data_IF_481467910170
#
_entry.id   IF_481467910170
#
_cell.length_a   1.000
_cell.length_b   1.000
_cell.length_c   1.000
_cell.angle_alpha   90.00
_cell.angle_beta   90.00
_cell.angle_gamma   90.00
#
_symmetry.space_group_name_H-M   'P 1'
#
loop_
_entity.id
_entity.type
_entity.pdbx_description
1 polymer ?
#
# COMPACT_ATOMS: atom_id res chain seq x y z
N UNK A 1 32.97 25.76 1.61
CA UNK A 1 31.85 26.52 0.94
C UNK A 1 31.26 25.17 0.77
N UNK A 2 29.92 24.85 1.12
CA UNK A 2 29.07 23.49 0.53
C UNK A 2 28.47 23.82 -0.54
N UNK A 3 29.03 23.45 -1.82
CA UNK A 3 28.07 24.00 -2.89
C UNK A 3 27.10 23.21 -3.04
N UNK A 4 26.02 24.55 -3.10
CA UNK A 4 24.45 24.48 -3.41
C UNK A 4 24.06 23.85 -5.15
N UNK A 5 23.62 22.32 -4.68
CA UNK A 5 23.06 21.92 -6.02
C UNK A 5 21.62 22.46 -6.11
N UNK A 6 21.21 22.65 -7.15
CA UNK A 6 19.77 23.06 -7.35
C UNK A 6 19.04 21.91 -8.24
N UNK A 7 18.22 21.14 -7.11
CA UNK A 7 17.56 19.86 -7.53
C UNK A 7 16.24 20.40 -8.39
N UNK A 8 15.82 19.64 -9.61
CA UNK A 8 14.54 20.05 -10.28
C UNK A 8 13.74 18.12 -10.36
N UNK A 9 12.63 18.66 -10.16
CA UNK A 9 11.74 17.56 -9.71
C UNK A 9 10.56 17.50 -10.48
N UNK A 10 9.92 16.95 -11.55
CA UNK A 10 8.85 16.78 -11.83
C UNK A 10 7.86 16.70 -11.04
N UNK A 11 6.96 17.24 -11.31
CA UNK A 11 5.48 17.07 -10.06
C UNK A 11 5.01 15.92 -10.29
N UNK A 12 4.55 15.44 -11.84
CA UNK A 12 4.51 14.36 -12.05
C UNK A 12 4.62 12.94 -11.37
N UNK A 13 5.97 13.14 -11.48
CA UNK A 13 7.25 12.18 -10.68
C UNK A 13 6.82 12.18 -9.64
N UNK A 14 6.41 13.48 -8.28
CA UNK A 14 6.42 12.91 -7.09
C UNK A 14 5.16 12.92 -6.92
N UNK A 15 4.08 12.95 -7.62
CA UNK A 15 2.73 12.59 -7.44
C UNK A 15 2.73 10.99 -7.69
N UNK A 16 3.85 10.23 -8.79
CA UNK A 16 3.32 9.32 -9.13
C UNK A 16 3.97 8.17 -7.85
N UNK A 17 5.08 8.55 -7.25
CA UNK A 17 5.61 8.20 -6.24
C UNK A 17 5.03 8.65 -4.92
N UNK A 18 4.34 9.28 -4.40
CA UNK A 18 3.30 9.75 -3.37
C UNK A 18 2.39 9.00 -3.44
N UNK A 19 1.32 8.78 -4.82
CA UNK A 19 -0.20 8.85 -4.86
C UNK A 19 -0.04 7.47 -5.92
N UNK A 20 0.41 7.22 -6.79
CA UNK A 20 -0.32 6.48 -7.80
C UNK A 20 0.66 4.87 -7.92
N UNK A 21 0.23 4.59 -6.70
CA UNK A 21 0.95 2.68 -6.56
C UNK A 21 0.04 1.65 -6.58
N UNK A 22 -1.28 2.35 -6.61
CA UNK A 22 -2.23 1.44 -7.52
C UNK A 22 -3.87 2.38 -8.10
N UNK A 23 -3.87 1.26 -9.80
CA UNK A 23 -5.23 1.72 -10.69
C UNK A 23 -5.94 2.49 -10.18
N UNK A 24 -6.60 2.05 -8.99
CA UNK A 24 -7.69 2.96 -7.79
C UNK A 24 -7.05 4.13 -7.31
N UNK A 25 -5.55 4.34 -6.70
CA UNK A 25 -5.70 5.91 -6.59
C UNK A 25 -5.37 6.54 -7.30
N UNK A 26 -4.55 6.04 -8.58
CA UNK A 26 -4.47 7.03 -9.76
C UNK A 26 -5.80 7.05 -10.59
N UNK A 27 -6.69 6.69 -10.79
CA UNK A 27 -8.09 7.10 -11.03
C UNK A 27 -8.88 8.14 -10.22
N UNK A 28 -8.79 7.42 -9.27
CA UNK A 28 -9.67 8.31 -7.73
C UNK A 28 -8.43 9.72 -7.58
N UNK A 29 -7.56 10.03 -8.17
CA UNK A 29 -6.69 11.24 -7.60
C UNK A 29 -7.47 12.29 -8.55
N UNK A 30 -7.69 11.99 -9.73
CA UNK A 30 -8.40 12.63 -10.86
C UNK A 30 -10.12 12.87 -10.99
N UNK A 31 -10.78 12.23 -9.61
CA UNK A 31 -11.57 12.48 -9.40
C UNK A 31 -12.01 13.51 -8.40
N UNK A 32 -13.20 14.35 -8.60
CA UNK A 32 -13.36 15.26 -7.21
C UNK A 32 -14.20 14.26 -6.00
N UNK A 33 -13.88 14.47 -5.03
CA UNK A 33 -14.14 13.78 -3.79
C UNK A 33 -14.32 11.87 -4.10
N UNK A 34 -13.72 11.54 -4.76
CA UNK A 34 -13.65 10.31 -4.58
C UNK A 34 -13.61 9.33 -3.35
N UNK A 35 -12.11 10.17 -2.61
CA UNK A 35 -11.77 8.97 -1.39
C UNK A 35 -12.77 9.55 -0.14
N UNK A 36 -14.00 10.59 -0.26
CA UNK A 36 -14.63 11.24 0.19
C UNK A 36 -15.94 10.00 0.06
N UNK A 37 -15.83 9.73 -1.47
CA UNK A 37 -17.41 8.86 -1.66
C UNK A 37 -17.32 7.37 -1.06
N UNK A 38 -16.01 6.83 -1.42
CA UNK A 38 -15.55 5.65 -0.93
C UNK A 38 -15.12 5.24 0.48
N UNK A 39 -14.77 6.23 1.67
CA UNK A 39 -14.32 6.22 2.62
C UNK A 39 -14.85 7.04 3.90
N UNK A 40 -15.27 6.46 4.77
CA UNK A 40 -16.31 7.47 5.47
C UNK A 40 -15.20 7.21 7.31
N UNK A 41 -14.84 8.46 7.73
CA UNK A 41 -13.93 8.56 8.48
C UNK A 41 -14.53 8.52 9.97
N UNK A 42 -14.59 7.93 10.97
CA UNK A 42 -14.73 8.76 12.24
C UNK A 42 -13.60 8.13 13.11
N UNK A 43 -13.28 9.62 13.57
CA UNK A 43 -12.35 9.78 14.77
C UNK A 43 -12.99 9.14 16.27
N UNK A 44 -12.79 8.00 16.97
CA UNK A 44 -13.12 8.23 18.19
C UNK A 44 -11.83 7.72 18.87
N UNK A 45 -12.22 7.64 20.59
CA UNK A 45 -11.25 8.67 21.69
C UNK A 45 -10.14 7.71 21.47
N UNK A 46 -10.33 6.49 21.39
CA UNK A 46 -9.08 5.51 20.99
C UNK A 46 -8.88 4.86 19.98
N UNK A 47 -9.25 5.47 18.95
CA UNK A 47 -8.61 4.41 17.39
C UNK A 47 -9.48 5.72 15.88
N UNK A 48 -8.91 5.41 14.95
CA UNK A 48 -9.34 6.14 14.32
C UNK A 48 -10.31 4.62 13.04
N UNK A 49 -11.48 4.82 12.66
CA UNK A 49 -12.28 4.30 12.26
C UNK A 49 -12.38 4.65 10.72
N UNK A 50 -12.37 3.35 10.12
CA UNK A 50 -12.40 4.08 8.24
C UNK A 50 -13.24 2.63 7.79
N UNK A 51 -14.66 3.39 7.63
CA UNK A 51 -15.32 2.67 7.10
C UNK A 51 -15.30 2.78 5.00
N UNK A 52 -15.33 1.48 4.92
CA UNK A 52 -14.84 1.25 3.52
C UNK A 52 -16.56 0.72 2.92
N UNK A 53 -16.95 2.00 2.35
CA UNK A 53 -18.38 2.57 1.51
C UNK A 53 -18.70 1.15 0.59
N UNK A 54 -19.73 0.70 0.10
CA UNK A 54 -20.15 -0.71 -1.23
C UNK A 54 -19.58 -0.02 -2.01
N UNK A 55 -19.72 1.14 -2.63
CA UNK A 55 -19.11 1.58 -4.12
C UNK A 55 -17.96 1.49 -4.22
N UNK A 56 -16.61 1.60 -3.36
CA UNK A 56 -15.37 1.62 -2.98
C UNK A 56 -14.95 0.02 -3.72
N UNK A 57 -14.26 0.68 -5.56
CA UNK A 57 -13.80 -0.65 -6.49
C UNK A 57 -12.37 -0.91 -5.60
N UNK A 58 -12.02 -0.14 -4.23
CA UNK A 58 -10.48 -1.04 -4.23
C UNK A 58 -10.35 -2.25 -3.39
N UNK A 59 -9.76 -2.97 -4.10
CA UNK A 59 -9.70 -4.59 -3.39
C UNK A 59 -9.34 -4.97 -2.01
N UNK A 60 -10.43 -5.99 -2.08
CA UNK A 60 -10.21 -6.14 -0.61
C UNK A 60 -9.24 -6.96 0.23
N UNK A 61 -8.96 -7.72 -1.12
CA UNK A 61 -7.36 -8.19 -0.61
C UNK A 61 -6.16 -7.16 -0.46
N UNK A 62 -6.14 -6.11 -0.97
CA UNK A 62 -4.88 -5.28 -0.22
C UNK A 62 -5.01 -4.57 1.20
N UNK A 63 -6.08 -4.73 1.64
CA UNK A 63 -6.35 -4.88 3.09
C UNK A 63 -5.77 -6.09 3.74
N UNK A 64 -5.28 -7.02 3.25
CA UNK A 64 -4.56 -7.79 4.52
C UNK A 64 -2.97 -7.52 4.73
N UNK A 65 -2.25 -6.76 3.75
CA UNK A 65 -1.35 -6.47 3.94
C UNK A 65 -1.04 -5.17 4.83
N UNK A 66 -0.41 -5.12 5.84
CA UNK A 66 0.08 -4.20 6.81
C UNK A 66 0.22 -2.65 5.68
N UNK A 67 1.33 -3.31 5.32
CA UNK A 67 1.81 -1.72 4.39
C UNK A 67 1.16 -0.99 3.75
N UNK A 68 0.19 -2.02 2.89
CA UNK A 68 -0.87 -0.93 2.37
C UNK A 68 -1.87 -0.06 3.12
N UNK A 69 -2.29 -1.13 4.30
CA UNK A 69 -3.17 0.08 5.45
C UNK A 69 -2.25 1.48 5.77
N UNK A 70 -1.15 1.26 6.00
CA UNK A 70 -0.36 2.21 6.54
C UNK A 70 -0.53 3.24 6.09
N UNK A 71 0.32 2.94 4.52
CA UNK A 71 0.40 4.32 3.78
C UNK A 71 -1.40 4.39 2.88
N UNK A 72 -2.60 3.90 2.73
CA UNK A 72 -3.84 3.88 2.59
C UNK A 72 -4.34 5.00 4.11
N UNK A 73 -3.81 4.69 5.33
CA UNK A 73 -3.94 5.27 7.11
C UNK A 73 -3.33 6.78 6.19
N UNK A 74 -2.23 7.71 6.02
CA UNK A 74 -1.69 8.13 5.84
C UNK A 74 -2.25 8.88 5.02
N UNK A 75 -2.42 8.47 4.03
CA UNK A 75 -3.74 9.23 2.60
C UNK A 75 -4.90 9.92 2.88
N UNK A 76 -5.12 9.01 3.67
CA UNK A 76 -7.01 9.31 4.47
C UNK A 76 -6.59 10.35 5.59
N UNK A 77 -6.07 10.05 6.42
CA UNK A 77 -5.67 10.72 7.46
C UNK A 77 -4.59 12.30 7.76
N UNK A 78 -3.78 11.98 6.90
CA UNK A 78 -2.85 13.39 7.59
C UNK A 78 -3.70 14.58 6.54
N UNK A 79 -3.95 15.73 7.18
CA UNK A 79 -4.96 16.69 6.26
C UNK A 79 -3.89 16.87 5.18
N UNK A 80 -2.25 17.22 5.46
CA UNK A 80 -1.68 18.00 4.48
C UNK A 80 -1.35 16.93 3.16
N UNK A 81 -1.16 15.36 3.49
CA UNK A 81 -0.97 14.27 2.44
C UNK A 81 -2.62 14.48 1.50
N UNK A 82 -3.46 14.41 2.52
CA UNK A 82 -5.43 14.39 2.00
C UNK A 82 -5.52 15.24 0.78
N UNK A 83 -5.00 16.86 1.18
CA UNK A 83 -4.66 18.13 0.48
C UNK A 83 -4.12 17.95 -0.64
N UNK A 84 -2.92 17.29 -0.62
CA UNK A 84 -1.99 17.40 -1.56
C UNK A 84 -2.55 16.41 -3.43
N UNK A 85 -3.28 15.41 -2.25
CA UNK A 85 -3.98 14.43 -3.27
C UNK A 85 -5.02 14.97 -4.10
N UNK A 86 -6.12 15.74 -3.06
CA UNK A 86 -6.96 16.11 -3.87
C UNK A 86 -7.15 17.01 -4.76
N UNK A 87 -5.98 17.92 -4.40
CA UNK A 87 -5.89 18.80 -5.54
C UNK A 87 -5.44 18.80 -6.60
N UNK A 88 -5.32 17.39 -7.01
CA UNK A 88 -5.13 17.20 -8.62
C UNK A 88 -6.32 16.81 -9.16
N UNK A 89 -7.39 16.34 -8.73
CA UNK A 89 -8.69 16.67 -8.97
C UNK A 89 -9.36 18.25 -9.41
N UNK A 90 -8.86 18.66 -8.45
CA UNK A 90 -9.19 20.67 -8.04
C UNK A 90 -8.08 21.38 -9.24
N UNK A 91 -7.11 20.91 -9.53
CA UNK A 91 -6.46 21.67 -10.99
C UNK A 91 -6.65 20.77 -11.93
N UNK A 92 -7.09 19.98 -12.29
CA UNK A 92 -7.96 19.37 -13.58
C UNK A 92 -9.34 19.90 -13.77
N UNK A 93 -9.76 20.15 -13.08
CA UNK A 93 -10.79 21.20 -12.80
C UNK A 93 -10.79 22.52 -13.20
N UNK A 94 -9.93 22.98 -12.53
CA UNK A 94 -9.76 24.41 -12.67
C UNK A 94 -9.14 24.94 -13.91
N UNK A 95 -8.22 24.01 -14.24
CA UNK A 95 -6.79 25.04 -15.44
C UNK A 95 -7.34 23.64 -16.91
N UNK A 96 -7.89 22.59 -16.41
CA UNK A 96 -8.00 21.93 -17.75
C UNK A 96 -9.50 22.75 -18.76
N UNK A 97 -9.63 22.18 -20.18
CA UNK A 97 -10.01 22.45 -20.69
C UNK A 97 -10.71 21.17 -21.84
N UNK A 98 -11.94 21.58 -22.37
CA UNK A 98 -12.10 19.94 -23.14
C UNK A 98 -11.86 20.64 -24.57
N UNK A 99 -11.71 19.28 -25.88
CA UNK A 99 -11.77 19.39 -26.76
C UNK A 99 -12.12 18.03 -27.15
N UNK A 100 -13.44 17.78 -27.99
CA UNK A 100 -13.95 17.13 -28.18
C UNK A 100 -14.16 16.31 -26.96
N UNK A 101 -14.12 14.91 -26.75
CA UNK A 101 -14.30 14.07 -25.96
C UNK A 101 -13.68 14.18 -24.73
N UNK A 102 -12.55 15.15 -25.18
CA UNK A 102 -11.28 15.20 -24.35
C UNK A 102 -11.12 16.26 -23.20
N UNK A 103 -10.48 16.02 -21.77
CA UNK A 103 -10.16 16.88 -21.49
C UNK A 103 -8.88 17.08 -21.28
N UNK A 104 -8.13 18.43 -21.46
CA UNK A 104 -6.89 18.98 -21.41
C UNK A 104 -6.42 19.92 -20.35
N UNK A 105 -5.19 19.46 -19.85
CA UNK A 105 -4.40 20.16 -18.78
C UNK A 105 -3.18 19.79 -18.56
N UNK A 106 -2.39 21.28 -18.21
CA UNK A 106 -0.88 20.50 -18.08
C UNK A 106 -0.86 20.09 -16.56
N UNK A 107 -0.38 18.81 -16.23
CA UNK A 107 -0.40 18.23 -14.04
C UNK A 107 0.43 19.41 -13.78
N UNK A 108 -0.78 19.43 -12.86
CA UNK A 108 0.02 20.50 -11.58
C UNK A 108 -1.31 20.02 -10.29
N UNK A 109 0.21 19.90 -9.50
CA UNK A 109 -0.78 19.85 -8.14
C UNK A 109 -0.28 20.64 -6.98
N UNK A 110 -0.86 20.56 -5.77
CA UNK A 110 -0.07 21.02 -4.36
C UNK A 110 1.02 20.34 -3.76
N UNK A 111 2.05 19.99 -3.60
CA UNK A 111 2.83 18.95 -3.04
C UNK A 111 2.80 18.91 -1.53
N UNK A 112 2.59 18.15 -0.60
CA UNK A 112 2.40 18.04 0.14
C UNK A 112 3.90 18.79 1.12
N UNK A 113 3.93 18.98 2.48
CA UNK A 113 5.25 19.69 3.18
C UNK A 113 5.72 17.65 3.54
N UNK A 114 6.89 17.92 3.23
CA UNK A 114 8.01 16.82 2.92
C UNK A 114 9.05 17.36 4.05
N UNK A 115 8.80 17.91 5.23
CA UNK A 115 9.77 18.27 6.50
C UNK A 115 10.92 17.03 6.67
N UNK A 116 12.23 16.94 6.52
CA UNK A 116 12.48 16.15 7.17
C UNK A 116 12.52 15.04 6.69
N UNK A 117 12.16 14.50 5.27
CA UNK A 117 12.09 13.61 4.55
C UNK A 117 13.11 13.37 3.58
N UNK A 118 13.84 12.55 3.63
CA UNK A 118 14.69 11.89 2.46
C UNK A 118 14.57 11.33 1.63
N UNK A 119 14.36 11.60 0.27
CA UNK A 119 14.45 11.03 -0.84
C UNK A 119 15.38 10.26 -1.73
N UNK A 120 15.22 9.19 -1.78
CA UNK A 120 16.02 8.27 -2.94
C UNK A 120 15.90 8.32 -4.00
N UNK A 121 16.81 9.17 -5.08
CA UNK A 121 16.39 9.53 -6.47
C UNK A 121 17.49 9.03 -7.30
N UNK A 122 16.73 8.65 -8.58
CA UNK A 122 17.66 8.94 -9.57
C UNK A 122 17.08 9.78 -11.03
N UNK A 123 18.64 10.09 -11.16
CA UNK A 123 18.74 11.50 -11.95
C UNK A 123 20.02 11.65 -12.62
N UNK A 124 20.00 13.13 -13.13
CA UNK A 124 21.65 13.22 -13.98
C UNK A 124 21.89 14.39 -13.33
N UNK A 125 22.97 14.49 -13.12
CA UNK A 125 23.92 15.75 -12.75
C UNK A 125 24.20 16.79 -13.44
N UNK A 126 24.18 17.83 -13.87
CA UNK A 126 24.66 18.91 -15.12
C UNK A 126 25.50 19.30 -13.95
N UNK A 127 26.88 19.26 -14.80
CA UNK A 127 28.14 19.87 -13.28
C UNK A 127 28.14 21.30 -13.94
N UNK A 128 28.09 21.60 -15.32
CA UNK A 128 27.98 23.20 -15.54
C UNK A 128 26.82 24.25 -15.15
N UNK A 129 25.75 23.37 -14.84
CA UNK A 129 24.84 24.65 -14.17
C UNK A 129 24.95 24.17 -12.60
N UNK A 130 25.14 23.10 -11.82
CA UNK A 130 24.97 22.44 -10.75
C UNK A 130 23.63 22.27 -10.44
N UNK A 131 22.80 21.26 -11.41
CA UNK A 131 21.61 21.10 -11.79
C UNK A 131 21.62 19.59 -11.12
N UNK A 132 20.33 18.99 -10.86
CA UNK A 132 20.48 17.71 -10.19
C UNK A 132 18.81 17.13 -11.37
N UNK A 133 18.33 16.66 -12.13
CA UNK A 133 17.18 16.48 -12.76
C UNK A 133 16.95 14.82 -12.07
N UNK A 134 16.02 15.11 -11.02
CA UNK A 134 15.43 14.21 -11.11
C UNK A 134 14.36 13.22 -12.18
N UNK A 135 14.90 11.87 -12.44
CA UNK A 135 14.07 10.89 -13.24
C UNK A 135 13.15 10.09 -12.63
N UNK A 136 13.35 9.89 -11.38
CA UNK A 136 12.83 8.74 -11.11
C UNK A 136 13.12 8.76 -9.31
N UNK A 137 11.90 9.11 -8.49
CA UNK A 137 11.91 8.45 -7.10
C UNK A 137 11.87 7.38 -6.80
N UNK A 138 12.82 6.55 -6.31
CA UNK A 138 12.55 4.90 -5.99
C UNK A 138 12.31 4.92 -4.34
N UNK A 139 12.20 5.99 -3.49
CA UNK A 139 11.88 5.53 -2.49
C UNK A 139 11.73 7.15 -1.08
N UNK A 140 11.05 6.88 0.05
CA UNK A 140 11.31 8.18 0.74
C UNK A 140 11.24 7.41 2.45
N UNK A 141 12.18 8.20 2.96
CA UNK A 141 12.88 7.39 3.99
C UNK A 141 12.29 8.90 5.42
N UNK A 142 12.01 8.44 6.67
CA UNK A 142 11.61 9.25 7.62
C UNK A 142 10.80 9.69 7.42
N UNK A 143 9.84 9.15 7.20
CA UNK A 143 8.11 9.93 7.23
C UNK A 143 7.22 9.92 8.28
N UNK A 144 7.07 11.46 8.83
CA UNK A 144 6.42 11.64 9.64
C UNK A 144 5.09 11.44 9.53
N UNK A 145 4.33 10.20 10.01
CA UNK A 145 2.47 10.27 9.64
C UNK A 145 1.50 11.84 10.73
N UNK A 146 2.23 11.97 11.61
CA UNK A 146 1.44 12.86 12.45
C UNK A 146 0.60 11.78 13.03
N UNK A 147 0.04 10.61 12.77
CA UNK A 147 -1.32 9.76 13.23
C UNK A 147 -0.68 8.67 14.50
N UNK A 148 -1.37 9.54 15.23
CA UNK A 148 -1.32 9.23 16.89
C UNK A 148 -1.79 7.92 17.45
N UNK A 149 -3.12 7.45 16.96
CA UNK A 149 -4.11 6.16 17.21
C UNK A 149 -3.91 5.23 16.62
N UNK A 150 -4.19 3.97 16.93
CA UNK A 150 -4.41 2.78 15.76
C UNK A 150 -5.37 2.84 14.71
N UNK A 151 -6.13 2.63 13.86
CA UNK A 151 -6.48 3.35 12.39
C UNK A 151 -7.21 1.67 12.07
N UNK A 152 -8.27 1.31 12.54
CA UNK A 152 -8.90 -0.11 12.09
C UNK A 152 -9.88 0.17 10.92
N UNK A 153 -10.03 -0.60 10.32
CA UNK A 153 -10.38 -0.78 8.84
C UNK A 153 -11.79 -1.91 8.83
N UNK A 154 -12.71 -1.40 8.30
CA UNK A 154 -14.40 -1.92 8.46
C UNK A 154 -14.53 -1.95 7.46
N UNK A 155 -15.11 -3.58 6.71
CA UNK A 155 -16.15 -3.15 5.22
C UNK A 155 -16.79 -4.83 5.66
N UNK A 156 -18.27 -4.77 5.00
CA UNK A 156 -19.46 -6.02 5.34
C UNK A 156 -18.74 -6.96 4.22
N UNK A 157 -17.52 -6.67 3.57
CA UNK A 157 -16.82 -7.45 2.25
C UNK A 157 -16.18 -8.32 3.44
N UNK A 158 -15.35 -7.48 4.00
CA UNK A 158 -14.38 -8.81 4.84
C UNK A 158 -14.76 -9.50 5.88
N UNK A 159 -14.18 -11.27 5.23
CA UNK A 159 -14.77 -12.76 6.14
C UNK A 159 -13.34 -12.69 6.91
N UNK A 160 -13.59 -12.80 8.14
CA UNK A 160 -12.51 -14.41 8.74
C UNK A 160 -12.49 -15.34 8.78
N UNK A 161 -12.08 -16.44 8.04
CA UNK A 161 -11.38 -17.43 7.82
C UNK A 161 -11.31 -17.98 8.99
N UNK A 162 -11.70 -18.68 10.14
CA UNK A 162 -11.15 -19.15 11.41
C UNK A 162 -10.81 -20.75 10.84
N UNK A 163 -9.31 -20.66 10.52
CA UNK A 163 -8.68 -21.52 10.33
C UNK A 163 -8.59 -22.90 11.87
N UNK A 164 -9.41 -24.04 11.37
CA UNK A 164 -8.11 -25.43 12.47
C UNK A 164 -7.38 -25.91 11.43
N UNK A 165 -6.17 -26.18 11.57
CA UNK A 165 -5.49 -27.26 10.87
C UNK A 165 -4.56 -26.57 9.63
N UNK A 166 -3.69 -27.41 9.76
CA UNK A 166 -2.43 -26.50 8.80
C UNK A 166 -3.27 -27.21 7.38
N UNK A 167 -3.51 -25.59 6.61
CA UNK A 167 -3.35 -25.55 4.94
C UNK A 167 -2.71 -24.44 5.17
N UNK A 168 -2.03 -24.38 3.36
CA UNK A 168 -1.00 -22.79 3.53
C UNK A 168 -1.86 -21.71 3.23
N UNK A 169 -1.22 -21.22 4.05
CA UNK A 169 -1.86 -19.60 4.03
C UNK A 169 -1.81 -19.24 2.36
N UNK A 170 -3.13 -18.93 1.97
CA UNK A 170 -3.31 -18.45 0.41
C UNK A 170 -3.37 -17.13 0.91
N UNK A 171 -2.60 -16.33 1.20
CA UNK A 171 -1.86 -15.16 1.48
C UNK A 171 -1.24 -14.97 0.28
N UNK A 172 -2.03 -14.21 -0.94
CA UNK A 172 -0.93 -13.84 -1.77
C UNK A 172 -2.36 -13.53 -3.25
N UNK A 173 -3.13 -12.71 -3.55
CA UNK A 173 -2.99 -12.52 -4.81
C UNK A 173 -1.93 -13.19 -5.75
N UNK A 174 -2.02 -13.76 -6.59
CA UNK A 174 -1.43 -14.76 -7.39
C UNK A 174 -0.96 -13.96 -8.24
N UNK A 175 0.45 -13.93 -8.67
CA UNK A 175 1.54 -13.53 -9.79
C UNK A 175 2.13 -15.20 -10.45
N UNK A 176 1.56 -15.56 -11.24
CA UNK A 176 1.28 -16.64 -11.84
C UNK A 176 3.19 -16.51 -12.30
N UNK A 177 3.63 -15.24 -12.69
CA UNK A 177 4.62 -14.74 -13.55
C UNK A 177 4.44 -15.30 -15.53
N UNK A 178 2.98 -15.42 -15.38
CA UNK A 178 2.78 -15.12 -17.05
C UNK A 178 2.49 -13.91 -17.10
N UNK A 179 2.89 -13.38 -19.14
CA UNK A 179 2.41 -12.39 -19.50
C UNK A 179 0.90 -12.15 -19.57
N UNK A 180 0.14 -11.86 -18.89
CA UNK A 180 -1.47 -11.85 -19.40
C UNK A 180 -1.76 -10.46 -21.04
N UNK A 181 -2.59 -11.22 -21.56
CA UNK A 181 -3.50 -10.41 -22.50
C UNK A 181 -4.38 -9.10 -21.62
N UNK A 182 -4.49 -8.34 -22.18
CA UNK A 182 -4.87 -7.31 -21.82
C UNK A 182 -6.82 -7.29 -22.96
N UNK A 183 -7.76 -7.29 -22.22
CA UNK A 183 -9.04 -7.41 -22.84
C UNK A 183 -9.52 -5.81 -22.39
N UNK A 184 -9.24 -4.91 -23.38
CA UNK A 184 -10.65 -3.41 -22.40
C UNK A 184 -11.88 -3.28 -23.31
N UNK A 185 -12.04 -4.60 -23.41
CA UNK A 185 -13.76 -4.77 -24.66
C UNK A 185 -14.67 -5.57 -22.73
N UNK A 186 -13.82 -6.06 -22.09
CA UNK A 186 -14.72 -6.77 -21.43
C UNK A 186 -14.24 -6.11 -19.40
N UNK A 187 -15.40 -5.95 -18.66
CA UNK A 187 -15.23 -5.13 -17.33
C UNK A 187 -14.53 -6.67 -16.36
N UNK A 188 -13.48 -5.62 -15.68
CA UNK A 188 -12.79 -6.45 -15.17
C UNK A 188 -13.58 -6.54 -13.43
N UNK A 189 -13.09 -7.80 -12.89
CA UNK A 189 -14.25 -8.34 -11.59
C UNK A 189 -13.43 -7.60 -10.48
N UNK A 190 -13.84 -6.82 -9.25
CA UNK A 190 -13.31 -6.40 -8.33
C UNK A 190 -12.64 -7.45 -7.22
N UNK A 191 -13.17 -8.44 -6.86
CA UNK A 191 -13.06 -9.26 -5.96
C UNK A 191 -12.06 -10.43 -6.69
N UNK A 192 -11.85 -10.31 -7.86
CA UNK A 192 -10.86 -11.46 -8.82
C UNK A 192 -9.77 -10.29 -9.47
N UNK A 193 -8.18 -10.62 -8.73
CA UNK A 193 -7.39 -9.23 -9.06
C UNK A 193 -6.36 -10.21 -9.07
N UNK A 194 -5.71 -9.73 -10.87
CA UNK A 194 -4.35 -10.31 -10.85
C UNK A 194 -3.39 -9.28 -10.93
N UNK A 195 -2.62 -9.58 -9.90
CA UNK A 195 -1.33 -8.26 -9.49
C UNK A 195 -0.22 -8.57 -10.93
N UNK A 196 0.15 -7.11 -11.32
CA UNK A 196 0.82 -7.30 -12.29
C UNK A 196 2.41 -6.57 -11.69
N UNK A 197 3.99 -7.30 -11.91
CA UNK A 197 4.84 -7.11 -11.29
C UNK A 197 5.05 -5.43 -11.34
N UNK A 198 5.34 -4.56 -10.82
CA UNK A 198 5.97 -3.01 -10.95
C UNK A 198 6.96 -2.90 -9.91
N UNK A 199 8.22 -2.21 -10.88
CA UNK A 199 9.07 -1.24 -10.13
C UNK A 199 8.24 -0.40 -8.46
N UNK A 200 8.41 -0.90 -7.48
CA UNK A 200 8.08 -0.57 -5.92
C UNK A 200 8.38 1.02 -5.66
N UNK A 201 8.16 2.01 -4.93
CA UNK A 201 8.40 2.67 -4.36
C UNK A 201 8.59 2.75 -2.59
N UNK A 202 9.81 2.82 -2.40
CA UNK A 202 9.90 2.51 -0.99
C UNK A 202 9.44 3.33 -0.18
N UNK A 203 9.17 3.20 1.24
CA UNK A 203 8.12 4.11 2.01
C UNK A 203 8.98 3.22 3.54
N UNK A 204 9.58 4.31 4.53
CA UNK A 204 10.09 4.12 5.64
C UNK A 204 9.52 5.29 6.67
N UNK A 205 8.88 5.04 7.52
CA UNK A 205 8.00 5.82 8.56
C UNK A 205 8.71 6.13 9.19
N UNK A 206 9.29 6.69 10.48
CA UNK A 206 9.55 7.27 11.86
C UNK A 206 9.22 6.09 12.80
N UNK A 207 7.98 6.35 12.52
CA UNK A 207 6.90 5.40 13.42
C UNK A 207 5.99 4.80 12.83
N UNK A 208 5.97 3.16 12.88
CA UNK A 208 5.18 2.28 12.48
C UNK A 208 3.48 2.56 12.63
N UNK A 209 2.26 3.48 11.45
CA UNK A 209 0.82 3.21 12.06
C UNK A 209 0.42 1.85 12.44
N UNK A 210 0.30 1.92 13.85
CA UNK A 210 -0.68 0.57 13.98
C UNK A 210 -1.97 0.32 12.79
N UNK A 211 -2.50 -0.60 12.62
CA UNK A 211 -3.57 -0.78 11.79
C UNK A 211 -4.24 -2.27 12.26
N UNK A 212 -5.51 -2.15 12.04
CA UNK A 212 -6.07 -3.45 11.81
C UNK A 212 -7.53 -3.43 11.00
N UNK A 213 -7.70 -4.44 10.99
CA UNK A 213 -8.68 -4.98 9.83
C UNK A 213 -10.02 -5.72 10.78
N UNK A 214 -11.17 -5.22 10.71
CA UNK A 214 -11.97 -5.73 11.40
C UNK A 214 -13.29 -6.93 10.58
N UNK A 215 -13.12 -8.37 10.96
CA UNK A 215 -14.62 -8.68 10.50
C UNK A 215 -16.16 -9.00 11.04
N UNK A 216 -17.20 -8.87 11.07
CA UNK A 216 -18.44 -9.20 11.22
C UNK A 216 -19.25 -10.33 10.63
N UNK A 217 -18.27 -11.40 9.59
CA UNK A 217 -18.61 -12.91 8.95
C UNK A 217 -17.42 -13.58 9.59
N UNK A 218 -17.82 -14.68 10.23
CA UNK A 218 -16.90 -15.96 10.57
C UNK A 218 -17.17 -16.87 9.89
N UNK A 219 -16.68 -16.96 8.89
CA UNK A 219 -16.10 -18.73 7.59
C UNK A 219 -15.66 -19.55 8.69
N UNK A 220 -16.19 -20.85 8.80
CA UNK A 220 -15.60 -21.90 8.99
C UNK A 220 -14.94 -22.52 8.21
N UNK A 221 -13.92 -22.75 7.60
CA UNK A 221 -13.34 -23.42 6.35
C UNK A 221 -13.71 -24.93 6.85
N UNK A 222 -14.79 -25.56 5.99
CA UNK A 222 -14.42 -27.00 6.23
C UNK A 222 -13.49 -27.61 5.81
N UNK A 223 -12.92 -28.79 5.94
CA UNK A 223 -11.74 -29.39 5.72
C UNK A 223 -12.70 -29.71 4.01
N UNK A 224 -11.77 -29.17 2.87
CA UNK A 224 -12.00 -29.83 1.57
C UNK A 224 -11.57 -30.71 0.98
N UNK A 225 -12.09 -32.08 1.16
CA UNK A 225 -11.36 -32.16 0.06
C UNK A 225 -10.29 -32.02 -1.30
N UNK A 226 -9.04 -32.64 -1.11
CA UNK A 226 -8.25 -32.04 -2.48
C UNK A 226 -9.04 -32.04 -3.54
N UNK A 227 -9.06 -31.09 -4.21
CA UNK A 227 -9.76 -30.21 -5.57
C UNK A 227 -8.59 -31.49 -6.29
N UNK A 228 -9.65 -32.66 -7.36
CA UNK A 228 -8.71 -33.02 -8.40
C UNK A 228 -8.39 -31.89 -9.21
N UNK A 229 -6.93 -32.09 -9.24
CA UNK A 229 -6.20 -31.73 -10.51
C UNK A 229 -6.35 -31.57 -11.69
N UNK A 230 -7.28 -30.10 -11.65
CA UNK A 230 -7.94 -29.48 -13.14
C UNK A 230 -6.60 -28.91 -13.55
N UNK A 231 -6.28 -29.34 -14.94
CA UNK A 231 -5.03 -29.37 -15.44
C UNK A 231 -5.05 -27.94 -15.92
N UNK A 232 -3.45 -27.17 -15.60
CA UNK A 232 -3.09 -26.05 -15.77
C UNK A 232 -3.12 -26.10 -16.78
N UNK A 233 -3.84 -25.58 -17.54
CA UNK A 233 -4.16 -24.89 -18.96
C UNK A 233 -3.27 -23.49 -18.76
N UNK A 234 -2.27 -23.88 -19.83
CA UNK A 234 -1.18 -22.82 -20.21
C UNK A 234 -2.19 -21.74 -20.87
N UNK A 235 -3.41 -21.16 -20.39
CA UNK A 235 -4.13 -20.01 -20.90
C UNK A 235 -2.87 -19.07 -20.15
N UNK A 236 -2.46 -17.71 -21.23
CA UNK A 236 -2.15 -16.52 -20.90
C UNK A 236 -3.89 -15.78 -20.48
N UNK A 237 -3.38 -15.40 -18.99
CA UNK A 237 -4.46 -14.41 -18.39
C UNK A 237 -5.13 -13.83 -18.98
N UNK A 238 -5.72 -13.88 -18.97
CA UNK A 238 -6.46 -12.54 -19.71
C UNK A 238 -7.38 -11.51 -18.70
N UNK A 239 -6.90 -10.37 -18.84
CA UNK A 239 -7.37 -9.19 -17.47
C UNK A 239 -7.96 -7.94 -18.17
N UNK A 240 -8.63 -6.82 -17.34
CA UNK A 240 -8.75 -5.98 -17.87
C UNK A 240 -8.48 -4.91 -17.13
N UNK A 241 -7.55 -3.87 -17.87
CA UNK A 241 -7.60 -2.53 -17.17
C UNK A 241 -8.65 -1.15 -17.08
N UNK A 242 -9.66 -1.72 -17.30
CA UNK A 242 -10.77 -0.66 -16.93
C UNK A 242 -11.37 -0.63 -15.25
N UNK A 243 -11.73 0.16 -15.15
CA UNK A 243 -12.38 0.43 -13.93
C UNK A 243 -13.31 -0.90 -13.33
N UNK A 244 -12.74 -1.66 -12.51
CA UNK A 244 -13.23 -2.90 -11.71
C UNK A 244 -14.97 -2.83 -11.28
N UNK A 245 -15.99 -3.91 -11.57
CA UNK A 245 -17.14 -4.42 -11.05
C UNK A 245 -17.26 -4.71 -10.35
N UNK A 246 -18.79 -5.28 -9.75
CA UNK A 246 -18.73 -6.55 -8.94
C UNK A 246 -19.51 -7.89 -9.92
N UNK A 247 -19.78 -7.02 -10.83
CA UNK A 247 -20.04 -8.10 -12.26
C UNK A 247 -18.68 -8.45 -12.97
N UNK A 248 -17.93 -8.04 -12.92
CA UNK A 248 -16.97 -8.23 -14.49
C UNK A 248 -16.49 -9.82 -14.35
N UNK A 249 -16.72 -9.94 -15.65
CA UNK A 249 -16.68 -11.18 -16.74
C UNK A 249 -14.64 -11.77 -16.30
N UNK A 250 -13.90 -10.44 -16.97
CA UNK A 250 -12.74 -10.87 -16.21
C UNK A 250 -12.03 -10.68 -15.09
N UNK A 251 -10.53 -11.27 -15.16
CA UNK A 251 -9.96 -10.84 -13.76
C UNK A 251 -9.32 -9.01 -13.85
N UNK A 252 -9.31 -8.58 -12.67
CA UNK A 252 -8.74 -7.23 -12.98
C UNK A 252 -7.39 -6.90 -12.80
N UNK A 253 -6.50 -6.30 -13.85
CA UNK A 253 -5.03 -5.80 -13.81
C UNK A 253 -5.20 -5.03 -12.49
N UNK A 254 -4.14 -5.22 -11.50
CA UNK A 254 -3.65 -4.48 -10.34
C UNK A 254 -2.39 -4.71 -10.22
N UNK A 255 -1.82 -3.68 -9.68
CA UNK A 255 -0.58 -3.36 -9.17
C UNK A 255 -0.39 -2.84 -7.86
N UNK A 256 1.21 -3.29 -7.20
CA UNK A 256 0.95 -2.65 -6.43
C UNK A 256 2.42 -2.17 -6.37
N UNK A 257 2.67 -0.95 -6.60
CA UNK A 257 3.90 -0.24 -7.16
C UNK A 257 4.47 0.79 -5.51
N UNK A 258 4.15 -0.24 -4.22
CA UNK A 258 4.35 0.52 -2.92
C UNK A 258 4.85 -0.98 -2.29
N UNK A 259 6.15 -0.46 -1.44
CA UNK A 259 6.73 -1.84 -0.51
C UNK A 259 7.17 0.10 0.82
N UNK A 260 6.59 -1.18 1.92
CA UNK A 260 6.40 -0.87 3.26
C UNK A 260 7.80 -1.24 3.66
N UNK A 261 8.72 -0.39 4.22
CA UNK A 261 9.71 -1.16 4.67
C UNK A 261 10.15 -0.81 6.19
N UNK A 262 8.98 0.13 7.31
CA UNK A 262 8.76 0.85 8.14
C UNK A 262 9.19 -0.45 9.00
N UNK A 263 10.09 -0.16 10.06
CA UNK A 263 10.25 -1.15 11.34
C UNK A 263 8.74 -0.90 12.33
N UNK A 264 8.45 -2.51 12.29
CA UNK A 264 7.33 -2.45 12.82
C UNK A 264 7.01 -3.76 14.13
N UNK A 265 8.07 -3.70 14.46
CA UNK A 265 8.77 -5.05 15.69
C UNK A 265 7.83 -4.36 17.13
N UNK A 266 8.21 -3.57 17.34
CA UNK A 266 7.04 -3.13 18.83
C UNK A 266 5.91 -3.33 18.10
N UNK A 267 5.06 -3.47 17.57
CA UNK A 267 3.55 -3.72 17.55
C UNK A 267 3.11 -5.12 17.55
N UNK A 268 4.39 -5.80 17.77
CA UNK A 268 3.89 -7.45 18.09
C UNK A 268 4.54 -7.79 19.51
N UNK A 269 5.34 -6.88 19.90
CA UNK A 269 6.30 -7.10 20.60
C UNK A 269 5.33 -8.20 21.89
N UNK A 270 4.19 -7.50 22.34
CA UNK A 270 3.37 -8.31 23.54
C UNK A 270 2.57 -9.63 23.28
N UNK A 271 2.69 -9.65 22.02
CA UNK A 271 2.61 -11.31 21.71
C UNK A 271 3.64 -12.39 21.54
N UNK A 272 4.65 -12.04 22.28
CA UNK A 272 6.39 -12.36 22.37
C UNK A 272 6.32 -12.30 23.82
N UNK A 273 4.96 -11.90 24.72
CA UNK A 273 5.52 -11.95 26.43
C UNK A 273 6.16 -13.27 26.73
N UNK A 274 5.23 -13.96 26.58
CA UNK A 274 5.65 -15.31 27.07
C UNK A 274 7.08 -15.93 26.91
N UNK A 275 7.23 -15.69 25.83
CA UNK A 275 9.06 -15.83 24.86
C UNK A 275 9.48 -15.01 25.39
N UNK A 276 10.22 -13.49 25.99
CA UNK A 276 10.20 -12.92 26.70
C UNK A 276 10.65 -13.53 27.81
N UNK A 277 9.62 -13.87 28.67
CA UNK A 277 9.91 -14.12 30.40
C UNK A 277 10.71 -15.64 30.12
N UNK A 278 10.71 -16.75 28.78
CA UNK A 278 11.56 -17.61 28.98
C UNK A 278 12.84 -17.35 28.86
N UNK A 279 12.90 -16.16 28.30
CA UNK A 279 14.61 -15.45 27.88
C UNK A 279 15.06 -15.14 29.31
N UNK A 280 14.12 -14.46 29.86
CA UNK A 280 14.31 -13.56 31.23
C UNK A 280 14.80 -15.40 31.97
N UNK A 281 14.05 -15.93 32.43
CA UNK A 281 14.57 -16.96 32.83
C UNK A 281 15.90 -17.86 32.27
N UNK A 282 15.90 -17.85 31.32
CA UNK A 282 17.08 -18.82 31.25
C UNK A 282 18.43 -18.11 31.36
N UNK A 283 18.53 -16.68 30.81
CA UNK A 283 19.68 -15.64 31.66
C UNK A 283 19.52 -15.67 33.49
N UNK A 284 18.32 -15.93 34.01
CA UNK A 284 18.51 -15.84 35.28
C UNK A 284 19.38 -17.49 35.89
N UNK A 285 19.30 -18.34 35.19
CA UNK A 285 19.34 -20.07 35.54
C UNK A 285 20.94 -20.00 34.78
N UNK A 286 21.60 -19.69 33.58
CA UNK A 286 23.01 -19.63 33.14
C UNK A 286 23.70 -18.51 32.83
N UNK A 287 24.92 -18.66 33.09
CA UNK A 287 25.59 -17.52 32.77
C UNK A 287 26.06 -17.34 31.71
N UNK A 288 25.48 -17.02 30.76
CA UNK A 288 24.97 -16.47 29.36
C UNK A 288 24.52 -15.19 29.38
N UNK A 289 25.13 -14.25 28.55
CA UNK A 289 25.27 -12.62 29.02
C UNK A 289 24.41 -11.94 28.05
N UNK A 290 24.92 -12.69 26.77
CA UNK A 290 24.13 -12.06 24.91
C UNK A 290 23.40 -13.64 24.53
N UNK A 291 22.20 -12.91 24.20
CA UNK A 291 21.63 -13.68 23.25
C UNK A 291 20.90 -13.54 22.01
N UNK A 292 21.15 -13.11 20.60
CA UNK A 292 20.37 -12.21 19.53
C UNK A 292 19.60 -13.39 18.97
N UNK A 293 18.54 -12.71 19.13
CA UNK A 293 17.32 -13.73 17.85
C UNK A 293 17.35 -12.51 16.59
N UNK A 294 16.99 -13.29 15.70
CA UNK A 294 16.88 -12.68 14.50
C UNK A 294 15.70 -13.32 14.08
N UNK A 295 14.37 -12.00 14.29
CA UNK A 295 13.19 -12.68 13.76
C UNK A 295 13.25 -12.67 11.94
N UNK A 296 13.19 -13.70 11.41
CA UNK A 296 13.57 -13.93 10.18
C UNK A 296 12.04 -13.43 9.18
N UNK A 297 12.20 -11.91 9.20
CA UNK A 297 10.45 -11.68 8.38
C UNK A 297 10.87 -13.05 6.64
N UNK A 298 9.67 -13.38 6.46
CA UNK A 298 9.86 -14.02 4.94
C UNK A 298 10.14 -13.08 3.99
N UNK A 299 10.29 -11.95 3.95
CA UNK A 299 10.48 -10.86 3.31
C UNK A 299 12.16 -10.08 3.36
N UNK A 300 13.17 -10.24 3.03
CA UNK A 300 14.45 -10.47 3.46
C UNK A 300 14.48 -8.39 3.94
N UNK A 301 14.98 -8.14 4.64
CA UNK A 301 15.26 -7.28 5.36
C UNK A 301 16.17 -7.63 6.68
N UNK A 302 17.18 -7.23 7.44
CA UNK A 302 17.96 -7.68 8.67
C UNK A 302 18.25 -6.54 9.67
N UNK A 303 17.08 -6.48 10.45
CA UNK A 303 17.40 -5.41 11.43
C UNK A 303 18.01 -6.55 12.57
N UNK A 304 19.06 -5.88 12.86
CA UNK A 304 20.23 -6.40 14.09
C UNK A 304 19.38 -5.12 15.43
N UNK A 305 18.71 -5.92 16.33
CA UNK A 305 18.35 -5.50 17.77
C UNK A 305 19.48 -5.82 19.24
N UNK A 306 20.53 -4.71 19.20
CA UNK A 306 21.09 -5.12 20.56
C UNK A 306 20.30 -4.81 21.73
N UNK A 307 20.05 -5.85 22.57
CA UNK A 307 19.79 -5.72 24.12
C UNK A 307 20.47 -5.98 24.90
#
# INVERSE_FOLDING_TARGET
MSETIKVRLPQFELARSLFFYTPYLARSAVLENSLSIDFDIVSNPDHYLINILPACSYPTSHFNDAGIRRILSWILLDSDIRQSFESISQFCTKYGYDVDQYRIWSFCFNPPQLNGVIFNTFGYYKAETSEFFVNEISGFERISSQISKEVEFYSDKFVESKSGGKGENSSGTKNDGKESTIKDDEEGNSDDVQIIDVLPTHFDFLEAIETRKTSKKTRHRNHGIKDQDLPSNNATSEVSTNEPIFEGTVPSAEFNGVEDETEDLHLYLDRFSAFQHMIDLFFKENSVKEFSFQLLNRTGFVGESIF
#
